data_IF_773930048420
#
_entry.id   IF_773930048420
#
_cell.length_a   1.000
_cell.length_b   1.000
_cell.length_c   1.000
_cell.angle_alpha   90.00
_cell.angle_beta   90.00
_cell.angle_gamma   90.00
#
_symmetry.space_group_name_H-M   'P 1'
#
loop_
_entity.id
_entity.type
_entity.pdbx_description
1 polymer ?
#
# COMPACT_ATOMS: atom_id res chain seq x y z
N UNK A 1 27.78 69.07 20.29
CA UNK A 1 25.96 68.94 20.08
C UNK A 1 26.15 67.75 18.35
N UNK A 2 26.65 68.11 17.29
CA UNK A 2 27.06 67.50 16.70
C UNK A 2 27.95 65.99 16.79
N UNK A 3 28.37 65.56 17.49
CA UNK A 3 29.48 64.43 17.89
C UNK A 3 28.18 63.23 18.33
N UNK A 4 27.75 63.79 19.51
CA UNK A 4 26.64 63.06 20.25
C UNK A 4 25.28 62.79 19.63
N UNK A 5 24.76 62.96 18.07
CA UNK A 5 24.06 63.10 17.64
C UNK A 5 24.24 62.31 16.83
N UNK A 6 25.74 61.75 16.08
CA UNK A 6 26.26 61.03 15.40
C UNK A 6 26.22 59.38 16.31
N UNK A 7 27.03 59.45 17.30
CA UNK A 7 27.30 58.40 17.90
C UNK A 7 25.63 57.89 18.78
N UNK A 8 24.26 58.47 18.42
CA UNK A 8 23.19 58.11 18.65
C UNK A 8 22.44 57.56 17.93
N UNK A 9 22.90 57.61 16.34
CA UNK A 9 22.36 57.45 15.23
C UNK A 9 22.94 55.94 14.58
N UNK A 10 24.68 55.89 15.04
CA UNK A 10 25.24 54.91 15.26
C UNK A 10 24.79 53.24 15.95
N UNK A 11 24.26 53.60 17.34
CA UNK A 11 23.61 52.87 17.70
C UNK A 11 22.49 52.37 17.69
N UNK A 12 21.23 53.75 17.28
CA UNK A 12 20.23 53.16 16.34
C UNK A 12 19.75 52.55 15.54
N UNK A 13 21.05 52.45 14.33
CA UNK A 13 21.23 51.04 13.68
C UNK A 13 21.68 49.76 14.16
N UNK A 14 22.15 49.81 14.73
CA UNK A 14 22.91 48.43 15.64
C UNK A 14 21.37 47.84 16.44
N UNK A 15 20.61 47.95 16.27
CA UNK A 15 18.93 47.22 16.89
C UNK A 15 17.93 47.18 15.76
N UNK A 16 18.67 46.92 14.47
CA UNK A 16 17.75 46.10 13.35
C UNK A 16 17.35 45.04 13.87
N UNK A 17 16.24 44.28 14.54
CA UNK A 17 15.62 43.03 14.59
C UNK A 17 15.99 42.37 13.55
N UNK A 18 17.13 41.25 13.68
CA UNK A 18 16.96 40.34 12.65
C UNK A 18 16.18 39.50 13.07
N UNK A 19 14.75 39.58 12.07
CA UNK A 19 14.04 38.89 12.12
C UNK A 19 14.29 37.85 11.26
N UNK A 20 14.32 36.38 11.76
CA UNK A 20 14.81 35.07 11.35
C UNK A 20 13.63 35.04 10.09
N UNK A 21 14.19 35.29 8.76
CA UNK A 21 13.44 35.15 7.48
C UNK A 21 13.41 33.47 7.21
N UNK A 22 12.50 32.90 7.98
CA UNK A 22 11.99 31.42 7.22
C UNK A 22 11.56 31.95 6.37
N UNK A 23 12.35 31.44 5.30
CA UNK A 23 11.92 31.15 3.99
C UNK A 23 11.33 30.01 3.79
N UNK A 24 9.47 30.30 3.39
CA UNK A 24 8.92 29.22 3.10
C UNK A 24 9.70 28.43 1.81
N UNK A 25 10.16 27.01 1.72
CA UNK A 25 10.37 26.35 0.73
C UNK A 25 9.02 26.45 -0.06
N UNK A 26 9.34 26.80 -1.55
CA UNK A 26 8.02 27.61 -2.02
C UNK A 26 7.24 25.87 -2.37
N UNK A 27 5.91 26.16 -2.16
CA UNK A 27 5.17 25.08 -2.07
C UNK A 27 5.50 24.46 -3.90
N UNK A 28 6.09 23.22 -4.20
CA UNK A 28 6.38 22.57 -5.15
C UNK A 28 4.85 22.44 -5.76
N UNK A 29 4.37 23.00 -7.31
CA UNK A 29 3.62 22.72 -7.32
C UNK A 29 3.54 21.28 -8.62
N UNK A 30 3.27 20.31 -8.47
CA UNK A 30 3.12 18.86 -9.19
C UNK A 30 1.70 18.81 -9.87
N UNK A 31 0.54 19.39 -9.48
CA UNK A 31 -0.79 18.99 -9.80
C UNK A 31 -1.82 20.14 -10.02
N UNK A 32 -2.15 20.75 -11.05
CA UNK A 32 -2.79 22.07 -11.34
C UNK A 32 -4.12 21.22 -11.68
N UNK A 33 -4.63 20.70 -12.49
CA UNK A 33 -6.19 20.55 -13.36
C UNK A 33 -6.20 18.65 -12.71
N UNK A 34 -6.63 18.96 -11.43
CA UNK A 34 -7.17 17.55 -10.48
C UNK A 34 -7.45 17.75 -9.95
N UNK A 35 -8.72 16.94 -8.96
CA UNK A 35 -9.31 17.47 -8.06
C UNK A 35 -8.69 17.65 -6.46
N UNK A 36 -8.14 15.81 -6.45
CA UNK A 36 -7.07 15.50 -5.54
C UNK A 36 -5.97 14.60 -6.00
N UNK A 37 -4.72 14.81 -5.24
CA UNK A 37 -3.48 14.23 -5.11
C UNK A 37 -3.09 13.55 -4.14
N UNK A 38 -1.83 12.33 -4.18
CA UNK A 38 -0.58 12.41 -3.23
C UNK A 38 0.28 11.97 -3.87
N UNK A 39 1.54 11.80 -3.41
CA UNK A 39 2.34 10.93 -3.50
C UNK A 39 3.14 10.38 -2.42
N UNK A 40 3.75 9.81 -2.28
CA UNK A 40 3.98 8.64 -1.00
C UNK A 40 4.97 7.57 -1.71
N UNK A 41 6.10 7.55 -0.75
CA UNK A 41 7.13 6.36 -0.87
C UNK A 41 6.77 5.00 0.06
N UNK A 42 6.61 4.24 -0.39
CA UNK A 42 6.14 2.88 -0.56
C UNK A 42 6.26 2.26 1.32
N UNK A 43 7.39 1.97 1.52
CA UNK A 43 8.30 1.24 2.53
C UNK A 43 7.73 2.30 3.85
N UNK A 44 8.04 3.30 3.55
CA UNK A 44 8.29 4.68 4.78
C UNK A 44 6.73 4.78 5.12
N UNK A 45 6.28 5.37 4.28
CA UNK A 45 4.89 6.17 4.17
C UNK A 45 4.59 7.42 3.97
N UNK A 46 6.02 8.02 4.16
CA UNK A 46 6.05 9.40 3.57
C UNK A 46 5.27 9.93 2.84
N UNK A 47 4.47 10.99 2.70
CA UNK A 47 3.86 12.19 2.02
C UNK A 47 5.19 12.47 1.52
N UNK A 48 5.56 12.86 0.41
CA UNK A 48 5.96 13.87 -0.97
C UNK A 48 5.33 14.86 -1.58
N UNK A 49 4.32 14.71 -1.50
CA UNK A 49 3.78 15.68 -2.09
C UNK A 49 1.67 15.54 -1.52
N UNK A 50 0.77 16.21 -1.44
CA UNK A 50 0.09 16.08 -1.47
C UNK A 50 -1.14 17.40 -1.79
N UNK A 51 -2.59 16.96 -2.68
CA UNK A 51 -3.58 18.29 -2.64
C UNK A 51 -4.33 17.52 -2.59
N UNK A 52 -5.55 18.02 -1.51
CA UNK A 52 -6.80 17.77 -1.27
C UNK A 52 -6.86 15.91 -0.74
N UNK A 53 -5.98 15.91 -0.21
CA UNK A 53 -5.63 14.29 -0.12
C UNK A 53 -6.76 13.55 0.56
N UNK A 54 -7.66 14.20 1.40
CA UNK A 54 -8.42 13.23 1.64
C UNK A 54 -9.67 13.84 1.51
N UNK A 55 -9.81 14.61 0.36
CA UNK A 55 -11.13 15.07 -0.33
C UNK A 55 -12.20 13.73 -0.95
N UNK A 56 -13.49 13.79 -0.38
CA UNK A 56 -14.34 12.06 -0.87
C UNK A 56 -14.67 12.39 -2.07
N UNK A 57 -14.22 11.15 -3.44
CA UNK A 57 -14.53 11.74 -4.26
C UNK A 57 -14.88 10.00 -4.90
N UNK A 58 -15.67 10.00 -6.03
CA UNK A 58 -16.12 8.50 -6.83
C UNK A 58 -14.39 8.64 -7.26
N UNK A 59 -14.14 6.96 -7.23
CA UNK A 59 -13.04 6.29 -7.22
C UNK A 59 -12.57 5.79 -8.77
N UNK A 60 -14.36 5.33 -9.02
CA UNK A 60 -14.89 4.67 -10.61
C UNK A 60 -13.62 3.30 -10.54
N UNK A 61 -13.15 2.39 -11.37
CA UNK A 61 -11.97 1.54 -11.82
C UNK A 61 -11.10 1.72 -10.59
N UNK A 62 -10.87 2.50 -10.06
CA UNK A 62 -9.51 2.09 -8.53
C UNK A 62 -10.30 1.70 -7.54
N UNK A 63 -11.78 1.58 -7.62
CA UNK A 63 -12.36 0.17 -6.34
C UNK A 63 -11.57 -1.30 -6.76
N UNK A 64 -11.75 -1.33 -7.95
CA UNK A 64 -10.75 -2.48 -7.86
C UNK A 64 -9.12 -2.79 -7.38
N UNK A 65 -8.51 -1.83 -7.06
CA UNK A 65 -7.69 -1.89 -6.26
C UNK A 65 -8.03 -2.38 -4.71
N UNK A 66 -9.03 -2.53 -4.25
CA UNK A 66 -9.61 -3.45 -3.24
C UNK A 66 -10.20 -4.61 -3.27
N UNK A 67 -10.66 -4.69 -4.51
CA UNK A 67 -11.04 -5.94 -5.19
C UNK A 67 -9.58 -6.73 -5.55
N UNK A 68 -8.48 -6.73 -5.81
CA UNK A 68 -7.34 -7.68 -6.40
C UNK A 68 -6.76 -7.34 -4.52
N UNK A 69 -7.48 -6.59 -3.80
CA UNK A 69 -6.31 -6.58 -2.38
C UNK A 69 -6.73 -8.00 -1.67
N UNK A 70 -8.26 -8.20 -2.04
CA UNK A 70 -8.92 -9.02 -1.29
C UNK A 70 -8.82 -10.64 -1.91
N UNK A 71 -8.53 -10.61 -3.24
CA UNK A 71 -8.41 -11.81 -4.12
C UNK A 71 -6.64 -12.38 -4.05
N UNK A 72 -6.10 -10.96 -3.56
CA UNK A 72 -4.51 -11.65 -3.12
C UNK A 72 -4.58 -12.40 -2.30
N UNK A 73 -5.20 -11.94 -0.91
CA UNK A 73 -5.06 -12.43 0.18
C UNK A 73 -5.76 -13.89 0.50
N UNK A 74 -7.02 -13.39 -0.53
CA UNK A 74 -7.68 -15.22 -0.91
C UNK A 74 -6.64 -15.85 -1.48
N UNK A 75 -5.86 -15.68 -2.12
CA UNK A 75 -4.46 -17.02 -2.55
C UNK A 75 -3.46 -17.12 -1.74
N UNK A 76 -2.57 -15.76 -0.46
CA UNK A 76 -1.85 -16.22 0.02
C UNK A 76 -2.48 -16.84 1.27
N UNK A 77 -3.77 -16.71 1.45
CA UNK A 77 -4.27 -17.93 2.39
C UNK A 77 -4.97 -19.17 1.97
N UNK A 78 -4.67 -19.49 0.40
CA UNK A 78 -4.94 -20.89 0.32
C UNK A 78 -6.44 -21.12 -0.26
N UNK A 79 -7.20 -19.82 -0.04
CA UNK A 79 -8.53 -20.05 -0.11
C UNK A 79 -8.82 -20.37 -1.44
N UNK A 80 -8.26 -19.70 -2.54
CA UNK A 80 -8.18 -19.45 -4.03
C UNK A 80 -6.88 -19.88 -4.39
N UNK A 81 -6.98 -20.17 -5.79
CA UNK A 81 -6.00 -21.12 -6.56
C UNK A 81 -5.91 -20.39 -8.00
N UNK A 82 -4.71 -20.07 -8.31
CA UNK A 82 -4.48 -19.51 -9.78
C UNK A 82 -4.92 -20.18 -10.55
N UNK A 83 -5.12 -21.59 -10.75
CA UNK A 83 -5.69 -22.40 -11.83
C UNK A 83 -7.33 -22.86 -11.16
N UNK A 84 -7.19 -22.79 -9.97
CA UNK A 84 -9.50 -22.73 -10.21
C UNK A 84 -9.81 -22.27 -10.84
N UNK A 85 -10.99 -22.95 -11.43
CA UNK A 85 -11.44 -22.45 -12.18
C UNK A 85 -13.03 -21.87 -11.92
N UNK A 86 -13.49 -20.60 -12.11
CA UNK A 86 -14.62 -20.07 -11.52
C UNK A 86 -15.91 -20.15 -12.53
N UNK A 87 -17.21 -20.48 -12.46
CA UNK A 87 -18.08 -20.50 -13.14
C UNK A 87 -18.91 -19.17 -12.95
N UNK A 88 -18.96 -18.38 -14.28
CA UNK A 88 -19.52 -16.95 -14.33
C UNK A 88 -21.27 -17.40 -13.82
N UNK A 89 -21.77 -16.78 -12.99
CA UNK A 89 -23.08 -16.52 -12.94
C UNK A 89 -23.59 -15.46 -13.92
N UNK A 90 -24.87 -15.64 -14.13
CA UNK A 90 -25.54 -14.61 -14.82
C UNK A 90 -25.84 -13.22 -14.90
N UNK A 91 -25.21 -13.09 -13.31
CA UNK A 91 -25.09 -11.72 -12.95
C UNK A 91 -23.88 -11.33 -13.48
N UNK A 92 -22.47 -11.75 -13.08
CA UNK A 92 -21.67 -11.62 -13.41
C UNK A 92 -21.82 -11.15 -15.11
N UNK A 93 -22.01 -11.90 -15.61
CA UNK A 93 -22.28 -12.10 -16.71
C UNK A 93 -22.86 -10.96 -17.57
N UNK A 94 -23.91 -10.54 -16.88
CA UNK A 94 -24.71 -9.25 -17.06
C UNK A 94 -24.57 -7.79 -16.88
N UNK A 95 -22.74 -7.99 -16.37
CA UNK A 95 -22.34 -6.51 -16.11
C UNK A 95 -22.20 -5.69 -17.09
N UNK A 96 -22.59 -4.24 -16.97
CA UNK A 96 -21.85 -3.48 -17.66
C UNK A 96 -20.13 -2.55 -17.90
N UNK A 97 -20.07 -1.82 -18.90
CA UNK A 97 -18.80 -1.35 -18.56
C UNK A 97 -17.52 -1.81 -19.26
N UNK A 98 -16.77 -1.78 -18.70
CA UNK A 98 -15.49 -2.38 -19.31
C UNK A 98 -15.89 -3.76 -18.95
N UNK A 99 -15.30 -5.08 -19.81
CA UNK A 99 -16.08 -5.99 -19.65
C UNK A 99 -14.73 -6.92 -20.21
N UNK A 100 -14.67 -8.00 -20.16
CA UNK A 100 -13.91 -9.59 -20.71
C UNK A 100 -15.02 -10.27 -21.17
N UNK A 101 -16.00 -9.78 -21.00
CA UNK A 101 -17.58 -10.23 -22.07
C UNK A 101 -17.79 -12.29 -21.53
N UNK A 102 -17.53 -12.24 -20.39
CA UNK A 102 -17.99 -13.71 -19.61
C UNK A 102 -19.78 -14.22 -20.36
N UNK A 103 -19.32 -15.28 -20.79
CA UNK A 103 -21.30 -15.44 -20.83
C UNK A 103 -21.65 -16.47 -19.87
N UNK A 104 -22.86 -16.49 -19.33
CA UNK A 104 -23.05 -17.31 -17.85
C UNK A 104 -22.94 -18.48 -17.97
N UNK A 105 -22.40 -19.49 -17.27
CA UNK A 105 -22.28 -20.60 -16.95
C UNK A 105 -20.12 -20.95 -17.41
N UNK A 106 -19.87 -19.57 -17.95
CA UNK A 106 -18.89 -19.84 -18.75
C UNK A 106 -17.50 -19.97 -17.67
N UNK A 107 -16.39 -21.14 -17.93
CA UNK A 107 -15.35 -21.17 -16.52
C UNK A 107 -14.44 -20.95 -17.35
N UNK A 108 -13.45 -19.63 -16.32
CA UNK A 108 -12.66 -19.33 -16.42
C UNK A 108 -11.37 -19.43 -15.35
N UNK A 109 -10.47 -19.50 -15.81
CA UNK A 109 -8.86 -19.54 -14.39
C UNK A 109 -8.86 -18.22 -13.63
N UNK A 110 -8.94 -18.08 -12.50
CA UNK A 110 -8.86 -17.17 -11.03
C UNK A 110 -7.37 -16.48 -11.96
N UNK A 111 -6.14 -16.88 -12.61
CA UNK A 111 -5.66 -16.04 -13.29
C UNK A 111 -5.60 -15.20 -14.67
N UNK A 112 -6.71 -15.82 -15.10
CA UNK A 112 -7.13 -15.41 -16.45
C UNK A 112 -8.22 -13.95 -16.34
N UNK A 113 -9.37 -14.49 -15.27
CA UNK A 113 -10.58 -13.64 -14.47
C UNK A 113 -9.19 -12.21 -13.84
N UNK A 114 -7.84 -12.59 -13.53
CA UNK A 114 -6.91 -11.65 -12.53
C UNK A 114 -6.60 -10.82 -13.42
N UNK A 115 -5.93 -11.57 -14.96
CA UNK A 115 -5.82 -10.41 -15.73
C UNK A 115 -6.75 -9.46 -16.39
N UNK A 116 -8.35 -9.94 -16.28
CA UNK A 116 -9.36 -9.06 -16.96
C UNK A 116 -9.35 -7.81 -15.94
N UNK A 117 -9.48 -8.31 -14.81
CA UNK A 117 -9.18 -7.13 -13.91
C UNK A 117 -8.18 -6.07 -13.81
N UNK A 118 -7.13 -6.67 -14.04
CA UNK A 118 -5.48 -5.79 -13.65
C UNK A 118 -5.50 -5.59 -14.58
N UNK A 119 -5.46 -5.83 -16.31
CA UNK A 119 -5.17 -5.18 -17.34
C UNK A 119 -6.73 -4.64 -18.20
N UNK A 120 -7.73 -5.26 -18.49
CA UNK A 120 -8.80 -4.82 -19.01
C UNK A 120 -9.76 -3.97 -18.35
N UNK A 121 -9.66 -4.17 -16.80
CA UNK A 121 -10.38 -3.37 -16.57
C UNK A 121 -12.13 -4.40 -15.90
N UNK A 122 -11.65 -5.29 -15.97
CA UNK A 122 -13.32 -6.30 -16.13
C UNK A 122 -14.46 -6.03 -14.93
N UNK A 123 -15.39 -5.83 -15.50
CA UNK A 123 -16.83 -5.53 -14.21
C UNK A 123 -17.16 -7.24 -14.19
N UNK A 124 -17.44 -8.02 -14.67
CA UNK A 124 -18.15 -9.34 -15.03
C UNK A 124 -16.90 -10.39 -14.37
N UNK A 125 -15.39 -9.86 -14.62
CA UNK A 125 -14.53 -10.47 -13.92
C UNK A 125 -14.24 -10.43 -12.40
N UNK A 126 -14.86 -8.89 -11.97
CA UNK A 126 -14.67 -8.14 -10.47
C UNK A 126 -15.28 -9.32 -9.90
N UNK A 127 -16.69 -8.73 -10.35
CA UNK A 127 -17.70 -10.01 -10.06
C UNK A 127 -17.61 -11.47 -9.77
N UNK A 128 -17.24 -11.98 -11.22
CA UNK A 128 -16.96 -13.38 -10.85
C UNK A 128 -16.30 -13.65 -9.49
N UNK A 129 -15.10 -13.38 -9.41
CA UNK A 129 -14.31 -13.31 -8.46
C UNK A 129 -14.89 -13.36 -6.76
N UNK A 130 -15.91 -12.20 -7.06
CA UNK A 130 -16.32 -11.69 -5.50
C UNK A 130 -17.56 -12.49 -5.18
N UNK A 131 -18.02 -13.26 -5.73
CA UNK A 131 -18.77 -14.29 -5.93
C UNK A 131 -18.20 -15.60 -5.27
N UNK A 132 -16.95 -15.78 -5.85
CA UNK A 132 -16.46 -16.69 -5.96
C UNK A 132 -15.70 -16.88 -4.36
N UNK A 133 -15.64 -16.00 -3.30
CA UNK A 133 -14.96 -15.50 -3.05
C UNK A 133 -15.53 -15.34 -1.69
N UNK A 134 -16.89 -14.93 -1.39
CA UNK A 134 -17.65 -14.29 -0.83
C UNK A 134 -18.86 -14.93 -0.78
N UNK A 135 -19.24 -15.73 -2.03
CA UNK A 135 -20.51 -16.50 -1.65
C UNK A 135 -21.36 -15.53 -2.71
N UNK A 136 -21.48 -14.10 -2.20
CA UNK A 136 -22.13 -13.18 -3.29
C UNK A 136 -21.65 -11.98 -3.22
N UNK A 137 -22.19 -10.64 -4.52
CA UNK A 137 -21.25 -9.81 -4.44
C UNK A 137 -21.69 -9.10 -3.25
N UNK A 138 -22.78 -8.49 -2.26
CA UNK A 138 -22.95 -8.03 -1.00
C UNK A 138 -22.23 -8.51 0.35
N UNK A 139 -22.03 -9.58 0.31
CA UNK A 139 -20.79 -10.07 1.27
C UNK A 139 -19.51 -9.77 0.56
N UNK A 140 -19.41 -9.73 -0.76
CA UNK A 140 -17.21 -9.08 -1.08
C UNK A 140 -17.82 -7.99 -0.30
N UNK A 141 -18.78 -7.09 -0.79
CA UNK A 141 -18.74 -5.63 -0.20
C UNK A 141 -18.78 -5.40 1.02
N UNK A 142 -19.19 -6.31 1.86
CA UNK A 142 -19.15 -6.36 3.68
C UNK A 142 -17.30 -6.26 3.29
N UNK A 143 -17.02 -7.58 3.14
CA UNK A 143 -15.82 -7.57 2.93
C UNK A 143 -14.57 -6.57 2.95
N UNK A 144 -15.11 -5.99 1.89
CA UNK A 144 -14.05 -4.67 1.02
C UNK A 144 -14.47 -3.62 2.45
N UNK A 145 -15.35 -3.22 2.49
CA UNK A 145 -15.64 -2.15 3.55
C UNK A 145 -14.97 -2.56 5.01
N UNK A 146 -15.26 -3.61 5.71
CA UNK A 146 -14.37 -4.33 6.58
C UNK A 146 -12.74 -4.17 6.49
N UNK A 147 -12.45 -4.55 5.42
CA UNK A 147 -11.03 -4.01 5.20
C UNK A 147 -11.09 -2.87 5.22
N UNK A 148 -11.57 -1.98 4.92
CA UNK A 148 -11.40 -0.65 4.53
C UNK A 148 -11.13 0.18 6.18
N UNK A 149 -11.70 -0.45 7.27
CA UNK A 149 -11.90 -0.30 8.41
C UNK A 149 -10.12 -0.91 9.01
N UNK A 150 -10.25 -2.10 8.89
CA UNK A 150 -8.98 -2.94 9.29
C UNK A 150 -7.77 -2.19 9.06
N UNK A 151 -7.83 -1.07 7.42
CA UNK A 151 -6.68 -0.57 7.11
C UNK A 151 -6.75 1.04 7.43
N UNK A 152 -7.71 1.24 8.76
CA UNK A 152 -7.65 2.75 8.99
C UNK A 152 -8.11 3.91 7.93
N UNK A 153 -9.17 3.19 7.16
CA UNK A 153 -9.89 3.96 6.22
C UNK A 153 -10.92 4.88 6.55
N UNK A 154 -10.82 6.23 6.85
CA UNK A 154 -11.63 6.83 7.05
C UNK A 154 -12.85 7.11 6.37
N UNK A 155 -12.67 7.37 5.30
CA UNK A 155 -12.90 7.95 4.18
C UNK A 155 -13.05 7.27 2.96
N UNK A 156 -13.77 5.84 2.91
CA UNK A 156 -13.65 5.39 2.11
C UNK A 156 -14.73 4.49 2.17
N UNK A 157 -15.93 4.25 0.88
CA UNK A 157 -16.93 3.55 1.26
C UNK A 157 -17.43 2.93 -0.25
N UNK A 158 -17.54 1.22 0.04
CA UNK A 158 -17.75 0.75 -1.39
C UNK A 158 -18.84 -0.28 -1.20
N UNK A 159 -20.21 0.47 -2.25
CA UNK A 159 -21.02 -0.14 -2.92
C UNK A 159 -21.06 -1.60 -3.86
N UNK A 160 -20.10 -1.83 -4.61
CA UNK A 160 -19.78 -2.71 -5.41
C UNK A 160 -18.22 -2.69 -5.59
N UNK A 161 -17.56 -4.11 -5.91
CA UNK A 161 -16.31 -4.19 -6.18
C UNK A 161 -15.90 -3.76 -7.92
N UNK A 162 -16.29 -2.91 -8.41
CA UNK A 162 -16.38 -2.67 -9.55
C UNK A 162 -16.01 -1.21 -10.01
N UNK A 163 -16.25 -0.58 -8.84
CA UNK A 163 -16.66 0.92 -9.42
C UNK A 163 -17.45 1.79 -9.97
N UNK A 164 -18.55 0.84 -10.19
CA UNK A 164 -20.05 1.45 -11.02
C UNK A 164 -20.29 2.71 -10.33
N UNK A 165 -21.39 3.71 -10.66
CA UNK A 165 -21.54 5.05 -10.04
C UNK A 165 -22.60 3.79 -9.15
N UNK A 166 -22.58 4.50 -8.17
CA UNK A 166 -23.55 4.26 -6.61
C UNK A 166 -23.80 5.13 -5.61
N UNK A 167 -24.77 5.41 -5.05
CA UNK A 167 -25.23 5.97 -4.04
C UNK A 167 -24.00 5.58 -2.50
N UNK A 168 -22.81 6.75 -2.25
CA UNK A 168 -22.13 6.61 -0.64
C UNK A 168 -21.23 5.61 -1.10
N UNK A 169 -20.80 5.51 -2.78
CA UNK A 169 -19.35 4.92 -3.19
C UNK A 169 -18.16 6.13 -3.25
N UNK A 170 -17.24 6.27 -2.67
CA UNK A 170 -16.49 7.36 -2.10
C UNK A 170 -14.71 6.73 -1.70
N UNK A 171 -14.07 7.23 -2.30
CA UNK A 171 -12.76 7.06 -0.90
C UNK A 171 -11.81 8.23 -1.80
N UNK A 172 -10.82 8.67 -1.05
CA UNK A 172 -10.13 9.46 -0.99
C UNK A 172 -8.63 9.15 -1.67
N UNK A 173 -7.77 10.21 -2.39
CA UNK A 173 -6.30 9.67 -2.54
C UNK A 173 -5.50 9.45 -1.53
N UNK A 174 -5.41 9.85 -0.24
CA UNK A 174 -4.72 9.01 0.46
C UNK A 174 -5.45 7.59 0.92
N UNK A 175 -6.70 7.35 0.84
CA UNK A 175 -6.64 6.09 1.29
C UNK A 175 -6.58 5.10 0.53
N UNK A 176 -6.54 5.77 -0.74
CA UNK A 176 -5.97 4.86 -2.37
C UNK A 176 -4.56 4.66 -2.21
N UNK A 177 -3.47 5.93 -1.87
CA UNK A 177 -2.58 5.23 -1.95
C UNK A 177 -1.98 4.42 -0.49
N UNK A 178 -2.99 4.39 0.42
CA UNK A 178 -3.18 3.35 1.60
C UNK A 178 -2.93 1.44 1.05
N UNK A 179 -4.25 1.61 0.55
CA UNK A 179 -4.54 0.40 0.05
C UNK A 179 -4.02 -0.11 -1.05
N UNK A 180 -3.58 0.72 -1.86
CA UNK A 180 -1.99 0.27 -3.06
C UNK A 180 -0.90 -0.14 -2.06
N UNK A 181 -0.37 0.70 -1.11
CA UNK A 181 0.78 -0.02 -0.13
C UNK A 181 0.07 -0.88 0.32
N UNK A 182 -1.13 -1.57 0.75
CA UNK A 182 -1.17 -2.73 1.32
C UNK A 182 -1.48 -3.75 0.40
N UNK A 183 -2.01 -3.80 -0.75
CA UNK A 183 -2.00 -4.24 -2.36
C UNK A 183 -0.50 -5.36 -2.60
N UNK A 184 0.60 -4.00 -2.61
CA UNK A 184 1.87 -3.81 -2.71
C UNK A 184 3.00 -5.10 -1.79
N UNK A 185 2.19 -5.59 -1.21
CA UNK A 185 2.83 -6.52 0.09
C UNK A 185 2.79 -8.03 -1.41
N UNK A 186 1.88 -8.08 -1.59
CA UNK A 186 1.78 -9.47 -2.52
C UNK A 186 2.30 -9.03 -4.04
N UNK A 187 3.86 -9.61 -3.92
CA UNK A 187 4.79 -9.24 -5.47
C UNK A 187 3.91 -9.61 -6.22
N UNK A 188 2.99 -10.86 -6.33
CA UNK A 188 1.93 -11.15 -7.56
C UNK A 188 1.61 -10.34 -8.68
N UNK A 189 1.03 -9.15 -7.60
CA UNK A 189 -0.03 -8.20 -8.39
C UNK A 189 1.03 -7.49 -9.35
N UNK A 190 1.70 -7.17 -9.54
CA UNK A 190 2.45 -6.28 -10.16
C UNK A 190 3.55 -7.42 -11.26
N UNK A 191 2.85 -8.37 -11.44
CA UNK A 191 3.32 -9.62 -12.48
C UNK A 191 1.94 -9.27 -13.39
N UNK A 192 0.74 -8.50 -12.99
CA UNK A 192 -0.59 -8.25 -13.74
C UNK A 192 -0.59 -6.94 -14.14
N UNK A 193 -0.53 -6.23 -13.15
CA UNK A 193 -0.40 -4.82 -13.35
C UNK A 193 0.52 -4.13 -14.19
N UNK A 194 1.23 -4.62 -13.77
CA UNK A 194 2.96 -4.05 -14.46
C UNK A 194 2.94 -4.73 -16.64
N UNK A 195 1.76 -5.49 -16.50
CA UNK A 195 1.66 -5.60 -18.66
C UNK A 195 1.24 -4.95 -19.17
N UNK A 196 1.81 -4.51 -20.79
CA UNK A 196 0.85 -3.83 -21.06
C UNK A 196 -0.19 -4.17 -22.10
N UNK A 197 -0.12 -5.31 -22.18
CA UNK A 197 -1.43 -6.41 -22.90
C UNK A 197 -1.13 -8.06 -22.84
N UNK A 198 -2.28 -8.76 -22.86
CA UNK A 198 -1.79 -10.11 -22.73
C UNK A 198 -3.57 -10.77 -23.47
N UNK A 199 -3.55 -11.96 -23.78
CA UNK A 199 -4.73 -12.41 -24.24
C UNK A 199 -5.30 -13.05 -23.11
N UNK A 200 -7.06 -13.14 -23.35
CA UNK A 200 -7.60 -14.53 -22.87
C UNK A 200 -8.27 -15.22 -24.15
N UNK A 201 -8.43 -16.65 -23.73
CA UNK A 201 -9.14 -17.78 -24.34
C UNK A 201 -8.17 -17.51 -25.44
N UNK A 202 -7.04 -17.55 -25.58
CA UNK A 202 -5.89 -17.19 -26.50
C UNK A 202 -6.19 -18.81 -27.89
N UNK A 203 -6.60 -19.90 -27.03
CA UNK A 203 -6.32 -21.34 -28.06
C UNK A 203 -7.54 -21.55 -28.37
N UNK A 204 -8.93 -20.45 -28.68
CA UNK A 204 -9.62 -20.58 -29.06
C UNK A 204 -10.28 -19.61 -30.35
N UNK A 205 -11.59 -19.66 -30.47
CA UNK A 205 -12.53 -18.72 -31.56
C UNK A 205 -12.95 -17.53 -30.86
N UNK A 206 -12.53 -17.92 -29.38
CA UNK A 206 -12.73 -16.28 -28.81
C UNK A 206 -11.72 -15.94 -28.17
N UNK A 207 -10.61 -15.78 -28.85
CA UNK A 207 -9.34 -15.24 -28.47
C UNK A 207 -9.60 -13.33 -28.29
N UNK A 208 -9.77 -13.24 -26.76
CA UNK A 208 -9.27 -11.72 -26.78
C UNK A 208 -8.76 -10.86 -26.30
N UNK A 209 -8.28 -10.03 -26.80
CA UNK A 209 -7.09 -8.90 -26.32
C UNK A 209 -7.13 -8.06 -25.23
N UNK A 210 -6.47 -8.29 -24.38
CA UNK A 210 -6.67 -7.26 -23.09
C UNK A 210 -5.40 -6.00 -23.17
N UNK A 211 -5.64 -4.85 -23.31
CA UNK A 211 -4.60 -4.37 -23.29
C UNK A 211 -5.02 -3.10 -22.09
N UNK A 212 -3.61 -2.65 -20.89
CA UNK A 212 -3.61 -2.39 -20.18
C UNK A 212 -4.57 -0.82 -20.25
N UNK A 213 -5.12 -0.33 -19.17
CA UNK A 213 -5.72 0.92 -19.30
C UNK A 213 -4.55 2.29 -19.00
N UNK A 214 -3.72 1.19 -17.86
CA UNK A 214 -2.64 2.25 -17.40
C UNK A 214 -1.72 2.13 -18.53
N UNK A 215 -1.90 3.21 -19.38
CA UNK A 215 -0.19 3.50 -20.66
C UNK A 215 0.95 3.38 -20.42
N UNK A 216 1.15 4.11 -18.59
CA UNK A 216 2.34 4.55 -18.32
C UNK A 216 3.22 3.06 -17.87
N UNK A 217 2.52 1.90 -18.17
CA UNK A 217 3.36 0.87 -18.08
C UNK A 217 4.23 0.80 -19.03
N UNK A 218 4.12 1.02 -20.22
CA UNK A 218 4.84 0.95 -21.29
C UNK A 218 5.90 2.09 -21.41
N UNK A 219 5.24 3.40 -20.96
CA UNK A 219 5.97 4.61 -21.65
C UNK A 219 6.83 5.24 -20.11
N UNK A 220 6.72 4.68 -19.07
CA UNK A 220 7.67 5.22 -18.31
C UNK A 220 8.05 3.83 -17.54
N UNK A 221 9.60 3.76 -17.62
CA UNK A 221 10.26 2.67 -16.75
C UNK A 221 10.41 3.00 -15.72
N UNK A 222 10.62 1.54 -15.22
CA UNK A 222 9.84 1.33 -13.70
C UNK A 222 8.33 1.20 -13.17
N UNK A 223 7.13 1.65 -13.79
CA UNK A 223 6.24 1.69 -13.88
C UNK A 223 4.97 0.37 -13.58
N UNK A 224 4.65 -0.50 -12.71
CA UNK A 224 4.54 -1.63 -12.80
C UNK A 224 2.85 -1.64 -12.24
N UNK A 225 1.90 -0.54 -12.35
CA UNK A 225 0.65 -0.77 -11.65
C UNK A 225 0.14 0.61 -11.52
N UNK A 226 -0.88 1.02 -10.51
CA UNK A 226 -2.12 -0.17 -10.31
C UNK A 226 -3.16 -0.30 -11.27
N UNK A 227 -3.82 0.90 -10.90
CA UNK A 227 -4.96 0.83 -11.37
C UNK A 227 -5.80 2.29 -12.32
N UNK A 228 -6.24 2.87 -13.43
CA UNK A 228 -7.18 3.99 -13.54
C UNK A 228 -8.18 3.44 -12.95
N UNK A 229 -8.87 5.16 -13.26
CA UNK A 229 -10.74 4.86 -12.92
C UNK A 229 -11.48 6.41 -13.97
N UNK A 230 -12.10 5.75 -14.52
CA UNK A 230 -13.27 6.46 -15.51
C UNK A 230 -14.56 6.62 -15.19
N UNK A 231 -15.40 7.51 -14.80
CA UNK A 231 -16.81 8.10 -15.14
C UNK A 231 -17.21 9.06 -15.51
N UNK A 232 -18.30 9.56 -15.96
CA UNK A 232 -18.75 11.15 -16.34
C UNK A 232 -18.38 11.68 -14.89
N UNK A 233 -18.40 11.43 -13.67
CA UNK A 233 -18.79 11.83 -12.78
C UNK A 233 -17.32 12.11 -11.63
N UNK A 234 -16.55 10.92 -11.96
CA UNK A 234 -15.22 10.66 -11.55
C UNK A 234 -13.90 11.83 -12.45
N UNK A 235 -14.58 11.70 -13.49
CA UNK A 235 -13.11 11.87 -14.66
C UNK A 235 -11.86 11.08 -14.39
N UNK A 236 -10.78 11.01 -15.15
CA UNK A 236 -9.98 10.94 -14.98
C UNK A 236 -8.73 10.55 -13.98
N UNK A 237 -9.15 9.58 -13.44
CA UNK A 237 -7.93 8.67 -12.76
C UNK A 237 -6.97 7.76 -12.24
N UNK A 238 -6.31 7.94 -12.00
CA UNK A 238 -4.73 7.01 -11.60
C UNK A 238 -4.72 6.84 -10.11
N UNK A 239 -4.21 5.05 -10.03
CA UNK A 239 -2.87 4.98 -8.56
C UNK A 239 -2.12 4.33 -9.24
N UNK A 240 -0.83 4.85 -9.45
CA UNK A 240 0.04 4.65 -10.35
C UNK A 240 1.11 4.09 -9.28
N UNK A 241 2.03 3.08 -9.23
CA UNK A 241 2.96 2.55 -8.80
C UNK A 241 4.72 2.35 -9.25
N UNK A 242 5.69 2.91 -9.13
CA UNK A 242 7.06 2.71 -9.94
C UNK A 242 7.95 2.47 -8.86
N UNK A 243 9.00 1.35 -9.53
CA UNK A 243 9.99 0.97 -8.29
C UNK A 243 11.16 1.65 -9.51
N UNK A 244 12.58 2.16 -8.89
CA UNK A 244 13.29 2.43 -9.46
C UNK A 244 14.57 2.25 -8.12
N UNK A 245 15.49 1.01 -8.53
CA UNK A 245 16.58 0.72 -7.74
C UNK A 245 15.84 0.57 -6.11
N UNK A 246 16.24 0.54 -5.03
CA UNK A 246 15.67 0.40 -3.20
C UNK A 246 14.78 0.98 -3.24
N UNK A 247 13.93 2.06 -4.06
CA UNK A 247 13.08 3.33 -4.15
C UNK A 247 11.37 2.62 -4.86
N UNK A 248 10.21 2.62 -4.23
CA UNK A 248 9.40 2.40 -4.92
C UNK A 248 8.72 3.81 -4.02
N UNK A 249 7.31 4.22 -4.69
CA UNK A 249 6.75 5.05 -4.66
C UNK A 249 4.81 5.01 -5.32
N UNK A 250 4.39 5.51 -4.83
CA UNK A 250 2.64 5.39 -5.61
C UNK A 250 2.52 6.92 -5.68
N UNK A 251 1.46 7.31 -6.77
CA UNK A 251 1.48 8.57 -7.25
C UNK A 251 -0.27 8.04 -7.31
N UNK A 252 -0.96 9.38 -6.82
CA UNK A 252 -2.71 9.21 -7.02
C UNK A 252 -3.26 10.59 -7.56
N UNK A 253 -3.51 10.55 -8.65
CA UNK A 253 -4.64 11.68 -9.19
C UNK A 253 -6.37 11.17 -9.46
N UNK A 254 -7.12 12.14 -9.14
CA UNK A 254 -8.83 12.20 -9.24
C UNK A 254 -8.96 13.21 -9.85
N UNK A 255 -9.85 12.75 -10.53
CA UNK A 255 -10.56 14.48 -11.47
C UNK A 255 -9.38 14.67 -12.20
N UNK A 256 -8.85 14.50 -13.38
CA UNK A 256 -8.21 15.00 -14.25
C UNK A 256 -9.52 15.25 -15.17
N UNK A 257 -8.57 16.14 -16.21
CA UNK A 257 -10.28 16.53 -16.75
C UNK A 257 -9.16 15.68 -18.49
N UNK A 258 -8.27 14.75 -18.02
CA UNK A 258 -8.21 14.46 -19.85
C UNK A 258 -7.25 12.91 -19.88
N UNK A 259 -7.04 11.83 -20.23
CA UNK A 259 -6.15 11.56 -20.09
C UNK A 259 -4.74 11.45 -19.90
N UNK A 260 -4.49 12.60 -20.53
CA UNK A 260 -3.27 13.47 -21.37
C UNK A 260 -2.46 13.58 -19.85
N UNK A 261 -3.84 14.72 -19.68
CA UNK A 261 -3.39 15.82 -18.35
C UNK A 261 -3.20 14.74 -17.22
N UNK A 262 -3.83 13.48 -16.50
CA UNK A 262 -4.08 12.67 -15.78
C UNK A 262 -2.37 11.66 -15.66
N UNK A 263 -1.69 11.30 -17.03
CA UNK A 263 -0.72 10.94 -17.33
C UNK A 263 0.61 12.29 -17.01
N UNK A 264 0.06 13.27 -17.44
CA UNK A 264 1.47 14.44 -16.94
C UNK A 264 1.54 14.60 -15.75
N UNK A 265 0.52 14.07 -15.07
CA UNK A 265 0.55 14.79 -13.63
C UNK A 265 1.21 13.95 -12.56
N UNK A 266 1.17 12.83 -12.92
CA UNK A 266 1.55 11.35 -12.51
C UNK A 266 2.67 11.14 -12.91
N UNK A 267 3.22 11.26 -14.16
CA UNK A 267 5.03 11.65 -14.16
C UNK A 267 5.62 12.47 -13.54
N UNK A 268 4.86 13.62 -13.69
CA UNK A 268 5.88 14.70 -12.83
C UNK A 268 5.69 14.33 -11.32
N UNK A 269 5.10 13.80 -10.71
CA UNK A 269 5.19 13.45 -9.39
C UNK A 269 6.38 12.41 -9.17
N UNK A 270 6.09 11.31 -10.13
CA UNK A 270 7.11 10.37 -10.00
C UNK A 270 8.92 10.60 -10.10
N UNK A 271 8.58 11.82 -11.16
CA UNK A 271 10.42 12.32 -11.71
C UNK A 271 10.58 13.17 -10.65
N UNK A 272 9.31 13.69 -9.73
CA UNK A 272 10.03 15.13 -8.38
C UNK A 272 10.54 13.49 -7.44
N UNK A 273 9.90 12.89 -7.20
CA UNK A 273 9.98 11.93 -6.12
C UNK A 273 11.80 11.18 -6.36
N UNK A 274 11.51 10.58 -7.80
CA UNK A 274 13.25 10.14 -8.36
C UNK A 274 14.23 11.10 -8.25
N UNK A 275 13.94 12.30 -8.53
CA UNK A 275 15.20 13.31 -8.53
C UNK A 275 15.71 13.72 -7.30
N UNK A 276 14.43 13.91 -6.48
CA UNK A 276 14.88 14.35 -5.23
C UNK A 276 15.45 13.80 -3.64
N UNK A 277 14.59 12.36 -3.89
CA UNK A 277 15.04 11.83 -2.78
C UNK A 277 15.39 10.25 -3.02
N UNK A 278 16.08 9.35 -2.51
CA UNK A 278 16.33 7.80 -2.23
C UNK A 278 16.02 7.47 -1.32
N UNK A 279 15.88 6.07 -1.31
CA UNK A 279 15.64 4.85 0.17
C UNK A 279 16.75 3.93 0.06
N UNK A 280 17.07 4.16 1.28
CA UNK A 280 18.13 3.43 2.16
C UNK A 280 17.35 1.72 2.94
N UNK A 281 17.35 0.90 2.32
CA UNK A 281 16.81 -0.67 3.00
C UNK A 281 17.80 -0.31 4.30
N UNK A 282 16.92 -0.87 4.97
CA UNK A 282 17.86 -0.93 6.28
C UNK A 282 17.71 -2.78 7.09
N UNK A 283 16.11 -3.37 6.92
CA UNK A 283 15.94 -4.42 6.84
C UNK A 283 15.24 -4.93 5.87
N UNK A 284 14.89 -6.12 5.33
CA UNK A 284 14.17 -7.20 4.84
C UNK A 284 12.67 -7.31 5.56
N UNK A 285 12.10 -7.52 4.55
CA UNK A 285 10.81 -8.59 5.77
C UNK A 285 10.85 -9.58 6.15
N UNK A 286 10.28 -10.27 7.21
CA UNK A 286 10.86 -11.82 8.10
C UNK A 286 12.02 -11.23 8.27
N UNK A 287 13.01 -10.39 8.45
CA UNK A 287 14.80 -10.45 9.28
C UNK A 287 14.12 -10.30 10.47
N UNK A 288 15.27 -11.54 10.75
CA UNK A 288 15.28 -11.19 12.55
C UNK A 288 15.61 -10.24 12.97
N UNK A 289 14.89 -9.68 14.13
CA UNK A 289 15.72 -8.68 14.93
C UNK A 289 16.21 -9.19 16.51
N UNK A 290 15.60 -10.54 16.88
CA UNK A 290 16.24 -11.03 18.51
C UNK A 290 15.20 -12.08 18.76
N UNK A 291 15.34 -12.37 19.54
CA UNK A 291 14.71 -13.75 20.21
C UNK A 291 13.96 -13.21 21.91
N UNK A 292 12.54 -13.83 21.99
CA UNK A 292 12.08 -13.40 23.12
C UNK A 292 11.42 -14.99 23.83
N UNK A 293 11.65 -15.10 25.35
CA UNK A 293 11.64 -16.15 26.10
C UNK A 293 10.12 -16.48 26.00
N UNK A 294 9.00 -17.70 25.76
CA UNK A 294 7.51 -17.56 25.47
C UNK A 294 7.95 -18.45 26.96
N UNK A 295 6.75 -17.73 28.28
CA UNK A 295 6.40 -18.55 29.07
C UNK A 295 5.11 -19.84 28.88
N UNK A 296 5.44 -20.56 29.53
CA UNK A 296 4.55 -22.02 29.55
C UNK A 296 4.30 -22.11 27.62
N UNK A 297 4.97 -22.28 26.66
CA UNK A 297 5.19 -22.40 25.39
C UNK A 297 5.93 -23.54 24.86
N UNK A 298 5.60 -24.48 24.13
CA UNK A 298 5.95 -25.61 23.86
C UNK A 298 7.16 -25.39 23.20
N UNK A 299 7.94 -24.28 22.29
CA UNK A 299 9.02 -23.85 22.60
C UNK A 299 9.61 -22.85 23.83
N UNK A 300 10.69 -22.71 24.40
CA UNK A 300 10.81 -21.76 25.48
C UNK A 300 11.28 -20.49 24.54
N UNK A 301 11.15 -20.23 23.31
CA UNK A 301 11.89 -18.97 22.87
C UNK A 301 10.97 -18.91 21.39
N UNK A 302 10.78 -17.50 20.86
CA UNK A 302 10.17 -17.29 19.74
C UNK A 302 11.30 -16.01 18.90
N UNK A 303 11.36 -16.37 18.06
CA UNK A 303 12.23 -15.21 17.11
C UNK A 303 10.86 -14.05 16.46
N UNK A 304 11.62 -12.81 16.69
CA UNK A 304 11.17 -11.72 16.69
C UNK A 304 11.14 -11.07 15.17
N UNK A 305 10.66 -10.52 14.23
CA UNK A 305 10.88 -10.47 13.37
C UNK A 305 10.21 -9.32 12.46
N UNK A 306 10.65 -8.55 11.34
CA UNK A 306 10.05 -7.23 10.95
C UNK A 306 8.90 -7.80 10.42
N UNK A 307 8.00 -6.78 10.29
CA UNK A 307 6.77 -7.39 9.43
C UNK A 307 6.46 -7.07 8.38
N UNK A 308 6.93 -6.26 7.85
CA UNK A 308 7.05 -5.63 6.71
C UNK A 308 9.02 -5.07 6.25
N UNK A 309 9.32 -4.51 4.91
CA UNK A 309 10.83 -4.07 5.08
C UNK A 309 10.68 -2.43 5.12
N UNK A 310 12.09 -2.19 6.05
CA UNK A 310 12.64 -1.08 6.71
C UNK A 310 13.30 -0.43 5.92
N UNK A 311 12.71 0.69 5.34
CA UNK A 311 13.72 1.05 5.05
C UNK A 311 13.73 2.74 5.40
N UNK A 312 14.94 3.70 4.89
CA UNK A 312 14.96 4.96 5.69
C UNK A 312 14.60 5.74 3.91
N UNK A 313 13.75 7.07 4.37
CA UNK A 313 13.58 7.71 3.12
C UNK A 313 14.96 8.89 3.32
N UNK A 314 15.61 9.38 2.42
CA UNK A 314 16.72 10.68 2.54
C UNK A 314 16.43 11.70 1.22
N UNK A 315 16.67 12.91 1.14
CA UNK A 315 16.67 13.70 0.21
C UNK A 315 18.46 13.21 -0.07
N UNK A 316 18.42 12.81 -1.52
CA UNK A 316 19.63 12.49 -2.22
C UNK A 316 20.47 13.76 -2.07
N UNK A 317 22.13 12.98 -1.73
CA UNK A 317 23.33 13.71 -1.17
C UNK A 317 23.24 13.59 0.46
N UNK A 318 22.15 13.36 1.39
CA UNK A 318 21.77 13.73 2.42
C UNK A 318 22.21 12.01 3.20
N UNK A 319 23.27 12.36 4.31
CA UNK A 319 24.07 11.18 4.58
C UNK A 319 23.15 10.35 5.39
N UNK A 320 23.07 8.96 5.45
CA UNK A 320 21.91 7.78 6.74
C UNK A 320 22.67 7.55 8.09
N UNK A 321 24.21 8.13 7.88
CA UNK A 321 25.04 7.64 9.29
C UNK A 321 24.30 8.03 10.75
N UNK A 322 23.28 9.15 11.12
CA UNK A 322 22.65 9.60 11.98
C UNK A 322 21.59 9.18 12.51
N UNK A 323 21.29 7.62 12.13
CA UNK A 323 20.17 6.95 12.28
C UNK A 323 20.08 6.44 13.43
N UNK A 324 19.94 6.57 14.84
CA UNK A 324 19.28 5.60 15.75
C UNK A 324 18.63 4.55 15.92
N UNK A 325 19.00 3.12 16.22
CA UNK A 325 18.01 2.28 15.83
C UNK A 325 17.62 2.00 17.45
N UNK A 326 16.17 1.72 17.90
CA UNK A 326 15.90 0.80 18.97
C UNK A 326 14.55 -0.15 19.13
N UNK A 327 14.66 -0.86 19.77
CA UNK A 327 13.42 -1.73 19.62
C UNK A 327 13.00 -1.73 20.88
N UNK A 328 11.21 -2.20 21.32
CA UNK A 328 11.15 -2.02 22.35
C UNK A 328 10.06 -3.40 22.08
N UNK A 329 10.58 -4.50 22.99
CA UNK A 329 10.04 -5.71 23.07
C UNK A 329 9.05 -6.01 24.54
N UNK A 330 7.76 -6.98 24.06
CA UNK A 330 7.45 -7.39 25.32
C UNK A 330 8.04 -9.01 26.04
N UNK A 331 8.15 -7.71 27.73
CA UNK A 331 8.98 -8.62 28.26
C UNK A 331 8.32 -9.88 28.70
N UNK A 332 7.34 -10.37 28.58
CA UNK A 332 6.04 -11.25 29.20
C UNK A 332 5.62 -12.41 28.58
N UNK A 333 6.15 -12.34 26.96
CA UNK A 333 5.84 -13.45 26.36
C UNK A 333 5.00 -14.64 27.03
N UNK A 334 3.30 -15.21 26.72
CA UNK A 334 3.14 -16.15 27.26
C UNK A 334 2.04 -17.11 25.94
N UNK A 335 2.51 -18.54 26.18
CA UNK A 335 1.72 -19.13 25.06
C UNK A 335 0.00 -19.31 25.08
N UNK A 336 -0.71 -19.71 24.17
CA UNK A 336 -0.35 -19.55 22.54
C UNK A 336 -0.15 -18.31 22.17
N UNK A 337 1.36 -18.27 21.74
CA UNK A 337 1.62 -16.94 20.44
C UNK A 337 1.33 -17.66 18.94
N UNK A 338 0.57 -16.65 18.45
CA UNK A 338 0.83 -17.12 16.63
C UNK A 338 1.22 -16.78 15.92
N UNK A 339 2.17 -16.75 14.97
CA UNK A 339 2.58 -16.14 13.96
C UNK A 339 1.96 -14.94 13.17
N UNK A 340 2.67 -13.61 13.67
CA UNK A 340 2.23 -12.77 13.14
C UNK A 340 1.81 -12.10 14.22
N UNK A 341 1.65 -12.82 15.39
CA UNK A 341 1.58 -11.78 16.78
C UNK A 341 2.53 -10.71 17.10
N UNK A 342 2.14 -9.61 17.39
CA UNK A 342 3.24 -8.05 17.36
C UNK A 342 3.69 -8.29 18.88
N UNK A 343 4.88 -8.60 18.77
CA UNK A 343 5.62 -8.93 19.98
C UNK A 343 6.31 -7.60 20.62
N UNK A 344 6.18 -6.76 19.75
CA UNK A 344 7.25 -5.17 19.46
C UNK A 344 7.12 -4.36 19.10
N UNK A 345 8.05 -3.13 18.80
CA UNK A 345 8.42 -2.26 18.08
C UNK A 345 9.28 -2.07 17.70
N UNK A 346 10.14 -1.38 16.47
CA UNK A 346 10.73 -0.82 16.10
C UNK A 346 11.20 0.42 15.77
N UNK A 347 11.97 1.24 16.24
CA UNK A 347 11.83 2.75 16.12
C UNK A 347 12.79 2.96 15.55
N UNK A 348 13.23 3.95 14.55
CA UNK A 348 14.45 4.17 13.99
C UNK A 348 14.09 6.35 14.20
N UNK A 349 15.49 6.95 14.79
CA UNK A 349 15.21 8.38 14.57
C UNK A 349 16.24 8.60 14.26
N UNK A 350 16.06 9.92 13.18
CA UNK A 350 17.21 10.73 13.12
C UNK A 350 16.95 12.36 13.64
N UNK A 351 18.40 12.48 14.28
CA UNK A 351 18.63 14.17 14.80
C UNK A 351 17.08 14.24 16.82
N UNK A 352 17.26 12.79 17.42
CA UNK A 352 16.06 12.78 18.48
C UNK A 352 14.68 12.64 17.81
N UNK A 353 14.17 12.70 16.76
CA UNK A 353 12.88 12.58 16.11
C UNK A 353 12.79 11.15 15.23
N UNK A 354 11.91 10.81 15.50
CA UNK A 354 10.97 9.20 14.94
C UNK A 354 10.78 9.32 13.89
N UNK A 355 11.81 9.31 12.99
CA UNK A 355 11.42 9.13 11.50
C UNK A 355 10.44 7.71 10.63
N UNK A 356 10.89 6.34 11.70
CA UNK A 356 9.61 5.28 11.39
C UNK A 356 9.52 4.23 12.91
N UNK A 357 8.53 4.40 12.75
CA UNK A 357 7.85 2.81 13.89
C UNK A 357 7.46 1.62 12.90
N UNK A 358 7.80 0.38 12.89
CA UNK A 358 7.45 -0.53 12.59
C UNK A 358 7.12 -1.76 13.39
N UNK A 359 5.77 -2.24 13.47
CA UNK A 359 5.85 -3.72 14.52
C UNK A 359 6.67 -4.87 14.20
N UNK A 360 6.94 -5.43 15.36
CA UNK A 360 7.68 -6.59 15.19
C UNK A 360 7.05 -7.72 15.83
N UNK A 361 7.06 -8.77 14.84
CA UNK A 361 5.91 -9.64 15.03
C UNK A 361 6.83 -11.33 15.15
N UNK A 362 5.59 -12.25 15.72
CA UNK A 362 6.60 -13.51 16.02
C UNK A 362 6.33 -14.39 14.44
N UNK A 363 7.52 -15.40 14.55
CA UNK A 363 7.57 -15.37 13.44
C UNK A 363 7.12 -17.06 12.78
N UNK A 364 7.10 -17.93 13.78
CA UNK A 364 6.20 -18.93 14.09
C UNK A 364 5.30 -18.93 15.35
N UNK A 365 4.65 -19.84 15.15
CA UNK A 365 3.49 -20.39 16.17
C UNK A 365 4.25 -21.37 17.41
N UNK A 366 3.85 -20.76 18.48
CA UNK A 366 4.02 -21.29 19.84
C UNK A 366 2.88 -21.56 20.94
N UNK A 367 2.49 -22.87 20.55
CA UNK A 367 1.48 -23.49 21.16
C UNK A 367 1.77 -24.02 22.68
N UNK A 368 1.02 -24.15 23.61
CA UNK A 368 0.99 -24.68 24.87
C UNK A 368 1.68 -25.83 25.42
N UNK A 369 2.58 -25.73 26.17
CA UNK A 369 3.75 -26.66 26.68
C UNK A 369 2.87 -27.52 27.45
N UNK A 370 2.29 -28.94 27.41
CA UNK A 370 1.92 -29.93 27.85
C UNK A 370 2.39 -30.61 29.39
N UNK A 371 1.78 -30.44 30.11
CA UNK A 371 1.97 -30.70 32.00
C UNK A 371 3.29 -31.58 31.77
N UNK A 372 3.35 -32.60 31.33
CA UNK A 372 4.62 -33.18 30.91
C UNK A 372 6.16 -32.34 30.52
N UNK A 373 5.82 -31.51 30.05
CA UNK A 373 7.08 -30.69 28.93
C UNK A 373 7.18 -29.67 30.13
N UNK A 374 6.13 -29.17 31.32
CA UNK A 374 6.04 -28.05 32.11
C UNK A 374 7.05 -28.74 33.74
N UNK A 375 6.52 -30.07 33.83
CA UNK A 375 6.98 -31.21 34.70
C UNK A 375 8.52 -30.91 34.53
N UNK A 376 9.22 -31.71 33.49
CA UNK A 376 10.45 -32.02 33.03
C UNK A 376 11.21 -30.53 33.02
N UNK A 377 10.75 -29.39 32.85
CA UNK A 377 11.50 -27.97 32.91
C UNK A 377 11.51 -27.77 34.32
N UNK A 378 10.74 -28.14 35.15
CA UNK A 378 10.80 -27.78 36.63
C UNK A 378 11.99 -28.60 37.22
N UNK A 379 11.91 -29.88 36.74
CA UNK A 379 12.94 -31.00 37.48
C UNK A 379 14.26 -30.33 36.90
N UNK A 380 14.49 -30.40 35.67
CA UNK A 380 15.79 -30.19 34.60
C UNK A 380 16.49 -28.91 35.15
N UNK A 381 15.82 -28.13 36.00
CA UNK A 381 16.13 -26.71 36.42
C UNK A 381 17.20 -27.06 37.54
N UNK A 382 16.38 -27.55 39.08
CA UNK A 382 17.13 -28.40 39.78
C UNK A 382 18.32 -29.01 39.43
N UNK A 383 18.47 -29.93 38.26
CA UNK A 383 19.73 -30.59 38.45
C UNK A 383 20.95 -29.59 37.68
N UNK A 384 20.81 -28.90 37.33
CA UNK A 384 22.20 -27.64 36.72
C UNK A 384 22.10 -26.46 37.76
N UNK A 385 21.76 -26.45 39.05
CA UNK A 385 22.29 -25.95 40.11
C UNK A 385 22.63 -26.63 41.51
N UNK A 386 23.20 -27.35 40.82
CA UNK A 386 24.10 -28.64 42.14
C UNK A 386 25.23 -28.45 41.32
#
# INVERSE_FOLDING_TARGET
MKRFAISLFVIMLLWIPIVPAYAQEPKVELVRDAKSAILIERDTGMILYEKNAHEKLPPASMTKIMTMLLIMEALDQGKLKLNEKVRASEYAASMGGSQIFLEAGEEMTVNDLLKGIAIGSGNDASVALAERIAGSEETFVQMMNEKAKQLGLKNTSFQNPTGLPAKDHYSTAYDMAIMAKELLKYELITKYTGQYEDYLRENTDKKFWLVNTNRLVKFYTGVDGLKTGYTSEAKYCLTATAKKGNMRVIAVVFGAPTPKERNAQITKMLDYAFSHYETHPLYKRGETITTVKVSKGKKKEVKVVTSEPISVLTKKGESVEKIEKSWNISKNVKAPVKKGDVLGTLVLKKDGTTITKSPLIAKEDVGEANFWQLFKRMFGSFSRSS
#
